data_IF_130735187120
#
_entry.id   IF_130735187120
#
_cell.length_a   1.000
_cell.length_b   1.000
_cell.length_c   1.000
_cell.angle_alpha   90.00
_cell.angle_beta   90.00
_cell.angle_gamma   90.00
#
_symmetry.space_group_name_H-M   'P 1'
#
loop_
_entity.id
_entity.type
_entity.pdbx_description
1 polymer ?
#
# COMPACT_ATOMS: atom_id res chain seq x y z
N UNK A 1 15.19 -31.77 23.64
CA UNK A 1 15.75 -31.09 22.22
C UNK A 1 16.91 -30.32 23.31
N UNK A 2 18.16 -30.35 22.93
CA UNK A 2 18.99 -29.61 22.75
C UNK A 2 19.17 -28.10 22.36
N UNK A 3 19.74 -27.14 23.11
CA UNK A 3 19.29 -25.44 22.68
C UNK A 3 19.98 -25.50 21.75
N UNK A 4 20.85 -26.09 20.75
CA UNK A 4 21.56 -26.19 19.90
C UNK A 4 20.50 -26.49 18.66
N UNK A 5 19.79 -27.89 18.63
CA UNK A 5 18.87 -28.55 17.56
C UNK A 5 17.97 -27.52 17.43
N UNK A 6 16.92 -26.89 18.64
CA UNK A 6 16.22 -25.75 18.38
C UNK A 6 16.31 -24.58 17.52
N UNK A 7 17.79 -24.07 17.84
CA UNK A 7 18.48 -22.58 16.95
C UNK A 7 18.25 -23.31 15.20
N UNK A 8 18.36 -24.54 15.30
CA UNK A 8 18.95 -25.21 13.63
C UNK A 8 17.32 -25.24 13.27
N UNK A 9 16.65 -25.51 13.88
CA UNK A 9 15.10 -25.68 13.57
C UNK A 9 14.34 -24.35 13.19
N UNK A 10 14.68 -23.18 14.33
CA UNK A 10 13.75 -22.03 13.81
C UNK A 10 14.61 -21.49 12.76
N UNK A 11 16.27 -21.65 12.36
CA UNK A 11 16.99 -20.85 11.45
C UNK A 11 16.02 -22.12 10.31
N UNK A 12 16.09 -23.37 9.88
CA UNK A 12 15.64 -23.56 9.07
C UNK A 12 14.00 -23.11 8.36
N UNK A 13 13.47 -23.37 9.50
CA UNK A 13 11.61 -22.28 9.32
C UNK A 13 11.86 -21.33 8.68
N UNK A 14 12.50 -20.26 9.14
CA UNK A 14 12.86 -18.73 8.83
C UNK A 14 13.45 -18.85 7.29
N UNK A 15 14.13 -20.00 7.10
CA UNK A 15 14.41 -19.87 5.59
C UNK A 15 13.49 -20.58 4.98
N UNK A 16 12.98 -21.38 4.93
CA UNK A 16 11.72 -21.69 4.30
C UNK A 16 10.63 -20.79 4.01
N UNK A 17 10.43 -20.16 5.62
CA UNK A 17 9.35 -19.31 5.04
C UNK A 17 9.85 -17.80 4.14
N UNK A 18 11.17 -17.34 4.52
CA UNK A 18 11.59 -16.54 3.24
C UNK A 18 11.79 -17.59 1.77
N UNK A 19 11.75 -18.09 1.49
CA UNK A 19 11.41 -18.77 0.60
C UNK A 19 10.43 -18.88 -0.03
N UNK A 20 9.57 -19.21 0.25
CA UNK A 20 8.22 -19.03 0.16
C UNK A 20 7.89 -18.21 0.14
N UNK A 21 7.90 -16.70 0.58
CA UNK A 21 7.97 -15.52 0.34
C UNK A 21 8.25 -14.38 -0.94
N UNK A 22 9.61 -14.89 -1.14
CA UNK A 22 10.14 -14.29 -2.33
C UNK A 22 9.96 -15.27 -3.51
N UNK A 23 9.40 -16.71 -3.42
CA UNK A 23 9.21 -17.33 -4.60
C UNK A 23 8.14 -16.53 -5.95
N UNK A 24 7.14 -15.74 -5.35
CA UNK A 24 6.04 -15.09 -6.14
C UNK A 24 7.06 -13.89 -6.94
N UNK A 25 8.30 -13.29 -6.55
CA UNK A 25 8.50 -12.05 -6.52
C UNK A 25 10.04 -12.99 -7.94
N UNK A 26 10.51 -13.62 -7.37
CA UNK A 26 11.57 -14.62 -8.40
C UNK A 26 10.87 -14.93 -9.14
N UNK A 27 9.51 -15.56 -9.59
CA UNK A 27 8.69 -16.13 -10.64
C UNK A 27 8.46 -15.12 -11.53
N UNK A 28 7.52 -13.82 -10.92
CA UNK A 28 7.53 -12.78 -11.72
C UNK A 28 8.25 -12.17 -12.66
N UNK A 29 9.74 -11.95 -11.76
CA UNK A 29 11.12 -11.62 -12.71
C UNK A 29 11.59 -12.62 -13.34
N UNK A 30 11.55 -13.35 -13.44
CA UNK A 30 11.82 -14.85 -14.76
C UNK A 30 10.72 -14.69 -15.18
N UNK A 31 9.32 -15.16 -15.50
CA UNK A 31 8.42 -14.22 -16.25
C UNK A 31 8.74 -13.02 -17.49
N UNK A 32 9.26 -12.00 -16.08
CA UNK A 32 9.05 -10.68 -17.29
C UNK A 32 10.39 -10.92 -17.95
N UNK A 33 11.53 -11.72 -17.42
CA UNK A 33 13.03 -11.60 -18.93
C UNK A 33 12.39 -12.78 -20.08
N UNK A 34 11.31 -13.53 -19.76
CA UNK A 34 11.62 -13.90 -20.76
C UNK A 34 10.92 -13.68 -22.29
N UNK A 35 11.35 -14.46 -23.60
CA UNK A 35 11.09 -14.21 -24.79
C UNK A 35 9.30 -14.76 -25.04
N UNK A 36 8.80 -14.46 -26.37
CA UNK A 36 7.69 -15.17 -26.61
C UNK A 36 7.88 -16.77 -26.51
N UNK A 37 8.84 -16.98 -27.52
CA UNK A 37 8.95 -18.38 -27.21
C UNK A 37 9.19 -19.34 -26.70
N UNK A 38 10.21 -19.12 -24.91
CA UNK A 38 10.68 -19.54 -23.78
C UNK A 38 9.60 -19.07 -23.21
N UNK A 39 8.56 -18.59 -23.50
CA UNK A 39 6.93 -18.95 -22.31
C UNK A 39 6.62 -19.68 -22.76
N UNK A 40 6.48 -20.32 -24.23
CA UNK A 40 5.90 -21.45 -24.86
C UNK A 40 6.28 -22.87 -24.56
N UNK A 41 7.59 -22.59 -24.55
CA UNK A 41 8.49 -23.86 -24.66
C UNK A 41 9.39 -24.00 -23.77
N UNK A 42 9.75 -23.33 -22.88
CA UNK A 42 10.72 -22.85 -22.12
C UNK A 42 10.23 -23.41 -20.53
N UNK A 43 11.30 -23.50 -19.78
CA UNK A 43 10.75 -23.52 -18.41
C UNK A 43 9.83 -22.81 -17.63
N UNK A 44 8.96 -22.70 -16.77
CA UNK A 44 8.37 -21.96 -15.90
C UNK A 44 9.21 -21.34 -15.05
N UNK A 45 10.29 -22.16 -14.20
CA UNK A 45 11.47 -21.57 -13.38
C UNK A 45 12.35 -21.22 -14.00
N UNK A 46 12.99 -21.14 -15.05
CA UNK A 46 14.11 -20.23 -15.51
C UNK A 46 13.81 -19.54 -16.60
N UNK A 47 15.33 -18.89 -17.14
CA UNK A 47 15.35 -18.17 -18.45
C UNK A 47 16.83 -18.57 -18.72
N UNK A 48 16.62 -18.69 -19.81
CA UNK A 48 17.64 -19.33 -20.69
C UNK A 48 18.53 -17.97 -21.49
N UNK A 49 17.52 -17.20 -22.11
CA UNK A 49 18.12 -15.63 -23.01
C UNK A 49 17.25 -14.56 -22.37
N UNK A 50 17.54 -13.96 -21.16
CA UNK A 50 16.96 -13.09 -21.00
C UNK A 50 17.18 -12.12 -21.79
N UNK A 51 15.43 -11.24 -21.87
CA UNK A 51 15.44 -9.97 -22.67
C UNK A 51 14.85 -8.93 -22.08
N UNK A 52 15.08 -7.24 -22.47
CA UNK A 52 14.44 -6.63 -21.53
C UNK A 52 13.56 -6.08 -22.99
N UNK A 53 13.04 -6.43 -23.84
CA UNK A 53 12.35 -6.37 -25.12
C UNK A 53 11.05 -6.08 -23.99
N UNK A 54 10.52 -6.99 -22.90
CA UNK A 54 8.80 -6.68 -22.72
C UNK A 54 9.02 -5.34 -21.51
N UNK A 55 9.66 -4.79 -21.32
CA UNK A 55 10.07 -3.67 -20.52
C UNK A 55 10.17 -2.19 -21.33
N UNK A 56 11.20 -2.58 -22.61
CA UNK A 56 10.82 -1.38 -24.14
C UNK A 56 10.16 -1.30 -24.10
N UNK A 57 8.80 -2.23 -24.80
CA UNK A 57 8.06 -2.26 -25.18
C UNK A 57 6.61 -1.82 -24.64
N UNK A 58 6.78 -2.06 -22.93
CA UNK A 58 5.53 -1.22 -22.05
C UNK A 58 6.16 0.36 -21.97
N UNK A 59 7.22 0.82 -22.50
CA UNK A 59 7.05 2.43 -22.54
C UNK A 59 7.17 3.20 -23.69
N UNK A 60 7.45 2.46 -24.85
CA UNK A 60 7.15 2.96 -26.26
C UNK A 60 5.50 2.82 -26.54
N UNK A 61 4.57 2.02 -26.05
CA UNK A 61 3.44 2.32 -26.14
C UNK A 61 2.99 2.60 -27.49
N UNK A 62 1.93 1.80 -28.54
CA UNK A 62 0.79 2.78 -28.93
C UNK A 62 1.57 2.35 -30.57
N UNK A 63 2.32 1.66 -31.11
CA UNK A 63 2.64 2.10 -32.38
C UNK A 63 2.43 0.98 -33.18
N UNK A 64 1.19 0.12 -34.01
CA UNK A 64 0.96 -0.79 -34.30
C UNK A 64 2.33 -1.34 -34.59
N UNK A 65 2.47 -2.61 -33.84
CA UNK A 65 3.67 -3.72 -34.40
C UNK A 65 3.47 -4.59 -35.33
N UNK A 66 4.27 -4.95 -36.17
CA UNK A 66 4.23 -5.69 -37.95
C UNK A 66 3.52 -7.33 -37.20
N UNK A 67 3.36 -7.76 -35.80
CA UNK A 67 3.09 -8.88 -35.89
C UNK A 67 1.62 -9.34 -35.21
N UNK A 68 1.06 -8.68 -35.64
CA UNK A 68 -0.78 -8.15 -35.86
C UNK A 68 -0.96 -8.68 -34.16
N UNK A 69 -0.54 -8.37 -33.19
CA UNK A 69 -1.18 -9.19 -32.03
C UNK A 69 -1.27 -7.49 -31.13
N UNK A 70 -2.94 -7.48 -30.99
CA UNK A 70 -3.89 -6.36 -29.65
C UNK A 70 -2.51 -4.62 -29.48
N UNK A 71 -3.48 -3.93 -29.97
CA UNK A 71 -3.72 -2.52 -29.63
C UNK A 71 -2.74 -2.28 -28.22
N UNK A 72 -1.56 -1.96 -27.52
CA UNK A 72 -1.37 -1.79 -26.76
C UNK A 72 -1.96 -0.59 -26.40
N UNK A 73 -2.92 0.04 -25.19
CA UNK A 73 -3.54 1.25 -25.09
C UNK A 73 -2.13 2.34 -25.35
N UNK A 74 -2.83 3.24 -26.03
CA UNK A 74 -2.63 4.45 -26.79
C UNK A 74 -1.43 5.78 -25.51
N UNK A 75 -2.12 5.22 -24.20
CA UNK A 75 -1.03 6.25 -23.00
C UNK A 75 0.09 5.00 -22.52
N UNK A 76 1.25 6.17 -22.93
CA UNK A 76 2.37 5.58 -22.17
C UNK A 76 2.31 4.80 -20.47
N UNK A 77 3.12 4.13 -20.21
CA UNK A 77 3.31 3.50 -19.33
C UNK A 77 3.78 4.33 -18.07
N UNK A 78 4.62 5.24 -18.43
CA UNK A 78 5.05 6.22 -17.43
C UNK A 78 3.84 7.10 -17.16
N UNK A 79 2.47 7.23 -17.46
CA UNK A 79 1.84 7.89 -17.29
C UNK A 79 0.71 7.07 -16.21
N UNK A 80 0.60 5.92 -16.26
CA UNK A 80 0.21 5.52 -15.21
C UNK A 80 0.99 4.62 -13.89
N UNK A 81 2.24 4.72 -14.53
CA UNK A 81 3.13 4.97 -13.06
C UNK A 81 2.89 6.50 -11.98
N UNK A 82 2.81 7.77 -12.64
CA UNK A 82 3.13 9.25 -12.69
C UNK A 82 1.47 9.08 -11.70
N UNK A 83 0.80 8.37 -12.32
CA UNK A 83 -0.83 8.59 -11.77
C UNK A 83 -0.99 7.77 -10.32
N UNK A 84 -0.57 6.55 -10.11
CA UNK A 84 -0.56 5.95 -9.21
C UNK A 84 0.27 6.58 -7.91
N UNK A 85 1.82 7.43 -8.33
CA UNK A 85 2.59 7.83 -7.53
C UNK A 85 1.78 8.90 -7.09
N UNK A 86 0.85 9.41 -7.37
CA UNK A 86 -0.01 10.76 -7.49
C UNK A 86 -1.12 10.00 -6.08
N UNK A 87 -1.99 9.32 -6.76
CA UNK A 87 -2.69 8.81 -6.07
C UNK A 87 -2.22 8.20 -4.44
N UNK A 88 -1.35 7.30 -4.77
CA UNK A 88 -0.39 6.99 -3.51
C UNK A 88 -0.01 7.72 -2.92
N UNK A 89 0.36 8.98 -2.67
CA UNK A 89 1.34 9.94 -2.31
C UNK A 89 -0.08 10.29 -1.07
N UNK A 90 -0.83 10.88 -2.09
CA UNK A 90 -2.18 11.57 -1.60
C UNK A 90 -2.63 10.64 -0.83
N UNK A 91 -3.12 9.49 -1.10
CA UNK A 91 -3.93 8.57 -0.27
C UNK A 91 -3.21 8.47 1.10
N UNK A 92 -2.09 8.26 0.99
CA UNK A 92 -1.03 7.97 2.28
C UNK A 92 -1.37 9.20 3.32
N UNK A 93 -0.75 10.48 2.73
CA UNK A 93 -0.83 11.80 2.97
C UNK A 93 -2.09 12.29 3.75
N UNK A 94 -3.21 11.88 3.08
CA UNK A 94 -4.02 11.84 3.78
C UNK A 94 -5.20 11.24 4.67
N UNK A 95 -4.81 10.14 5.01
CA UNK A 95 -4.86 8.98 5.42
C UNK A 95 -3.79 9.58 6.88
N UNK A 96 -2.77 9.41 6.68
CA UNK A 96 -1.66 10.03 8.21
C UNK A 96 -2.18 11.47 8.43
N UNK A 97 -2.42 12.52 8.21
CA UNK A 97 -2.76 13.58 8.42
C UNK A 97 -4.74 13.26 9.40
N UNK A 98 -5.11 13.34 8.65
CA UNK A 98 -6.73 12.83 9.31
C UNK A 98 -6.62 11.57 10.03
N UNK A 99 -5.71 10.88 10.49
CA UNK A 99 -5.75 9.66 11.34
C UNK A 99 -5.08 10.48 12.65
N UNK A 100 -3.59 10.76 12.37
CA UNK A 100 -2.67 11.24 13.99
C UNK A 100 -3.74 12.19 14.06
N UNK A 101 -4.16 13.12 13.79
CA UNK A 101 -4.97 14.06 14.37
C UNK A 101 -6.31 13.13 15.37
N UNK A 102 -6.99 12.43 14.61
CA UNK A 102 -8.27 11.62 15.58
C UNK A 102 -7.44 11.02 16.56
N UNK A 103 -6.78 10.37 15.95
CA UNK A 103 -5.72 9.18 17.53
C UNK A 103 -5.34 9.49 18.09
N UNK A 104 -4.63 11.10 18.31
CA UNK A 104 -4.74 12.08 19.26
C UNK A 104 -5.47 12.09 20.26
N UNK A 105 -6.71 12.52 19.17
CA UNK A 105 -8.24 13.14 19.88
C UNK A 105 -8.52 12.12 20.89
N UNK A 106 -8.65 11.00 20.25
CA UNK A 106 -9.14 9.70 20.74
C UNK A 106 -8.59 8.91 22.15
N UNK A 107 -6.87 9.02 21.43
CA UNK A 107 -5.96 8.54 22.24
C UNK A 107 -5.82 9.30 23.38
N UNK A 108 -5.30 10.60 23.95
CA UNK A 108 -4.87 11.67 24.61
C UNK A 108 -6.17 12.35 25.17
N UNK A 109 -6.99 13.38 25.02
CA UNK A 109 -8.09 13.98 25.39
C UNK A 109 -9.27 13.35 26.20
N UNK A 110 -9.35 12.01 26.19
CA UNK A 110 -10.34 11.12 26.58
C UNK A 110 -11.66 11.57 27.01
N UNK A 111 -12.21 12.54 25.73
CA UNK A 111 -13.61 12.47 25.31
C UNK A 111 -14.40 11.69 25.74
N UNK A 112 -15.50 11.90 26.63
CA UNK A 112 -16.42 11.52 26.92
C UNK A 112 -16.80 10.18 25.57
N UNK A 113 -17.20 8.64 25.88
CA UNK A 113 -17.57 7.84 24.89
C UNK A 113 -16.27 7.58 24.18
N UNK A 114 -14.91 7.60 23.69
CA UNK A 114 -13.81 7.27 23.51
C UNK A 114 -13.88 5.41 23.16
N UNK A 115 -14.93 4.97 24.24
CA UNK A 115 -14.89 3.22 24.09
C UNK A 115 -15.68 2.97 22.97
N UNK A 116 -16.75 3.70 22.66
CA UNK A 116 -17.56 3.56 21.62
C UNK A 116 -16.84 3.87 19.91
N UNK A 117 -16.42 4.44 20.40
CA UNK A 117 -15.68 5.72 18.84
C UNK A 117 -15.02 4.27 18.55
N UNK A 118 -13.54 3.83 19.30
CA UNK A 118 -13.15 2.79 19.47
C UNK A 118 -13.74 1.46 18.88
N UNK A 119 -14.72 1.05 18.93
CA UNK A 119 -15.28 0.13 18.75
C UNK A 119 -16.28 -0.33 17.69
N UNK A 120 -16.63 0.71 17.44
CA UNK A 120 -16.86 1.51 15.95
C UNK A 120 -16.01 2.24 14.98
N UNK A 121 -15.05 2.23 15.27
CA UNK A 121 -13.73 2.33 14.06
C UNK A 121 -13.24 0.85 13.50
N UNK A 122 -13.37 -0.14 14.61
CA UNK A 122 -12.67 -1.75 14.58
C UNK A 122 -14.01 -1.82 13.72
N UNK A 123 -15.14 -1.88 13.82
CA UNK A 123 -16.71 -2.48 13.51
C UNK A 123 -16.81 -2.05 11.75
N UNK A 124 -16.21 -0.89 11.48
CA UNK A 124 -15.64 -0.32 10.27
C UNK A 124 -15.08 -1.32 9.58
N UNK A 125 -13.72 -1.86 10.18
CA UNK A 125 -12.90 -2.40 9.34
C UNK A 125 -13.48 -3.58 8.82
N UNK A 126 -14.30 -4.36 9.73
CA UNK A 126 -14.85 -5.48 9.48
C UNK A 126 -15.48 -5.81 8.54
N UNK A 127 -16.08 -4.67 8.40
CA UNK A 127 -17.07 -4.84 6.32
C UNK A 127 -16.26 -4.78 5.22
N UNK A 128 -16.90 -5.68 4.76
CA UNK A 128 -15.78 -6.12 3.15
C UNK A 128 -15.65 -5.08 2.60
N UNK A 129 -14.86 -4.25 2.43
CA UNK A 129 -14.58 -3.03 1.08
C UNK A 129 -15.37 -3.54 -0.12
N UNK A 130 -15.50 -4.50 -0.80
CA UNK A 130 -16.52 -4.66 -1.92
C UNK A 130 -17.45 -4.53 -1.34
N UNK A 131 -18.31 -4.63 -0.51
CA UNK A 131 -19.52 -4.05 -0.40
C UNK A 131 -19.88 -2.66 -0.59
N UNK A 132 -18.75 -1.25 0.18
CA UNK A 132 -18.88 -0.27 0.08
C UNK A 132 -18.13 0.11 -1.30
N UNK A 133 -18.19 -0.29 -2.17
CA UNK A 133 -17.88 -0.24 -3.41
C UNK A 133 -19.31 1.08 -4.24
N UNK A 134 -20.82 0.11 -3.86
CA UNK A 134 -21.84 0.62 -5.01
C UNK A 134 -21.94 2.18 -4.20
N UNK A 135 -21.96 2.40 -2.29
CA UNK A 135 -22.26 3.54 -1.83
C UNK A 135 -21.28 4.49 -2.42
N UNK A 136 -20.26 4.04 -2.38
CA UNK A 136 -18.89 4.94 -2.52
C UNK A 136 -18.91 5.83 -4.30
N UNK A 137 -19.31 4.60 -4.93
CA UNK A 137 -19.42 5.24 -6.33
C UNK A 137 -20.21 6.53 -6.63
N UNK A 138 -21.64 6.21 -5.89
CA UNK A 138 -22.69 6.76 -5.86
C UNK A 138 -22.62 8.12 -5.46
N UNK A 139 -21.65 7.88 -4.13
CA UNK A 139 -20.99 9.33 -3.82
C UNK A 139 -19.91 10.27 -4.68
N UNK A 140 -19.27 9.42 -5.32
CA UNK A 140 -18.21 10.22 -6.07
C UNK A 140 -19.29 11.13 -7.21
N UNK A 141 -20.30 10.14 -7.85
CA UNK A 141 -20.56 10.65 -9.07
C UNK A 141 -21.53 11.76 -8.81
N UNK A 142 -22.60 11.70 -7.64
CA UNK A 142 -22.92 12.71 -6.99
C UNK A 142 -21.90 14.18 -6.51
N UNK A 143 -20.64 14.10 -6.36
CA UNK A 143 -19.83 15.15 -6.30
C UNK A 143 -19.06 15.57 -7.64
N UNK A 144 -19.62 14.84 -9.01
CA UNK A 144 -19.13 15.46 -9.78
C UNK A 144 -17.46 14.88 -10.08
N UNK A 145 -16.83 14.13 -9.29
CA UNK A 145 -15.64 13.47 -9.04
C UNK A 145 -15.46 12.34 -9.95
N UNK A 146 -16.00 11.98 -10.67
CA UNK A 146 -16.08 10.58 -11.49
C UNK A 146 -14.59 10.80 -12.40
N UNK A 147 -13.73 9.94 -13.03
CA UNK A 147 -12.68 10.36 -13.29
C UNK A 147 -11.78 11.56 -12.98
N UNK A 148 -11.62 11.37 -11.60
CA UNK A 148 -11.13 12.00 -10.88
C UNK A 148 -9.97 11.10 -9.67
N UNK A 149 -8.32 11.62 -10.03
CA UNK A 149 -7.62 11.11 -9.18
C UNK A 149 -7.99 11.30 -7.57
N UNK A 150 -8.62 12.13 -7.18
CA UNK A 150 -9.24 13.29 -6.27
C UNK A 150 -10.36 12.21 -5.73
N UNK A 151 -10.81 11.25 -6.08
CA UNK A 151 -12.06 10.79 -5.77
C UNK A 151 -11.30 9.09 -5.59
N UNK A 152 -10.13 8.60 -5.72
CA UNK A 152 -9.44 7.67 -5.20
C UNK A 152 -8.85 7.74 -3.97
N UNK A 153 -8.02 8.66 -4.34
CA UNK A 153 -7.55 9.76 -2.65
C UNK A 153 -8.51 9.76 -1.62
N UNK A 154 -9.61 10.15 -2.12
CA UNK A 154 -10.83 10.08 -0.78
C UNK A 154 -10.77 8.72 -0.27
N UNK A 155 -11.52 8.06 -1.26
CA UNK A 155 -11.94 6.50 -0.95
C UNK A 155 -10.93 5.50 -0.41
N UNK A 156 -9.76 5.93 -0.76
CA UNK A 156 -8.81 5.07 0.11
C UNK A 156 -8.32 5.54 1.27
N UNK A 157 -8.55 6.40 1.42
CA UNK A 157 -8.02 7.56 2.63
C UNK A 157 -9.07 7.05 3.48
N UNK A 158 -10.25 7.19 3.38
CA UNK A 158 -11.50 6.60 4.07
C UNK A 158 -11.59 4.96 4.57
N UNK A 159 -10.73 4.40 3.64
CA UNK A 159 -10.74 2.54 3.73
C UNK A 159 -10.12 2.16 4.90
N UNK A 160 -8.51 3.24 4.48
CA UNK A 160 -7.62 2.75 5.49
C UNK A 160 -7.16 3.39 7.17
N UNK A 161 -7.88 5.01 7.10
CA UNK A 161 -7.84 5.83 8.22
C UNK A 161 -8.48 4.74 9.46
N UNK A 162 -9.70 3.77 9.64
CA UNK A 162 -10.12 2.60 10.80
C UNK A 162 -8.68 2.48 11.26
N UNK A 163 -7.59 1.74 10.85
CA UNK A 163 -6.62 0.73 11.21
C UNK A 163 -5.29 1.66 11.56
N UNK A 164 -5.50 2.70 10.87
CA UNK A 164 -4.24 3.74 10.89
C UNK A 164 -4.35 4.67 11.82
N UNK A 165 -5.75 5.08 12.64
CA UNK A 165 -6.62 5.57 13.88
C UNK A 165 -6.31 4.52 15.00
N UNK A 166 -7.15 3.66 14.69
CA UNK A 166 -6.89 2.27 15.57
C UNK A 166 -5.29 2.11 16.49
N UNK A 167 -4.45 1.69 15.61
CA UNK A 167 -3.28 1.71 15.83
C UNK A 167 -2.04 2.86 16.54
N UNK A 168 -2.28 4.18 16.07
CA UNK A 168 -1.99 5.38 16.42
C UNK A 168 -2.44 6.08 17.82
N UNK A 169 -3.81 5.37 17.94
CA UNK A 169 -4.62 5.97 19.66
C UNK A 169 -3.79 4.90 20.41
N UNK A 170 -3.87 3.28 20.05
CA UNK A 170 -3.58 2.50 20.85
C UNK A 170 -1.94 2.66 21.63
N UNK A 171 -0.89 3.52 20.84
CA UNK A 171 0.07 4.04 21.18
C UNK A 171 -0.44 5.34 21.70
N UNK A 172 -0.36 6.66 21.54
CA UNK A 172 -0.75 7.74 22.19
C UNK A 172 -1.05 7.60 23.38
N UNK A 173 -2.17 6.29 23.80
CA UNK A 173 -2.80 5.95 25.19
C UNK A 173 -1.34 5.72 26.23
N UNK A 174 -0.68 5.03 25.66
CA UNK A 174 0.57 4.60 26.39
C UNK A 174 2.15 5.50 26.53
N UNK A 175 1.88 6.16 26.09
CA UNK A 175 3.26 7.36 26.49
C UNK A 175 2.49 8.32 27.71
N UNK A 176 3.87 8.06 28.41
CA UNK A 176 3.84 9.25 29.72
C UNK A 176 2.74 10.33 29.81
N UNK A 177 2.01 10.69 30.46
CA UNK A 177 1.67 12.18 30.93
C UNK A 177 2.49 13.08 30.61
N UNK A 178 3.92 12.82 31.69
CA UNK A 178 4.48 13.48 32.59
C UNK A 178 5.73 14.29 31.46
N UNK A 179 5.63 13.54 29.87
CA UNK A 179 6.37 13.86 28.90
C UNK A 179 5.83 15.10 28.62
N UNK A 180 3.96 15.66 28.59
CA UNK A 180 3.51 16.49 27.71
C UNK A 180 3.23 17.57 28.88
N UNK A 181 3.30 17.11 29.89
CA UNK A 181 2.91 17.90 31.07
C UNK A 181 3.97 18.75 31.22
N UNK A 182 5.47 17.85 30.99
CA UNK A 182 6.38 18.54 31.47
C UNK A 182 6.80 19.69 30.52
N UNK A 183 5.86 19.33 29.47
CA UNK A 183 6.74 20.43 28.51
C UNK A 183 5.40 21.89 28.34
N UNK A 184 4.31 21.50 28.88
CA UNK A 184 3.55 22.68 29.10
C UNK A 184 3.77 23.82 29.91
N UNK A 185 4.75 23.17 31.37
CA UNK A 185 5.22 23.58 32.34
C UNK A 185 6.09 24.43 31.95
N UNK A 186 6.92 24.10 30.98
CA UNK A 186 8.35 25.13 30.06
C UNK A 186 7.55 26.40 29.33
N UNK A 187 6.37 26.32 29.55
CA UNK A 187 5.18 27.01 28.76
C UNK A 187 4.88 26.89 27.22
N UNK A 188 5.56 25.46 26.49
CA UNK A 188 4.76 25.27 25.38
C UNK A 188 3.32 25.06 25.29
N UNK A 189 2.58 25.18 24.33
CA UNK A 189 1.57 25.44 23.97
C UNK A 189 1.04 23.29 23.50
N UNK A 190 -0.36 22.78 23.66
CA UNK A 190 -0.51 21.60 23.46
C UNK A 190 0.06 21.34 21.93
N UNK A 191 -0.35 22.79 21.05
CA UNK A 191 -0.03 21.94 19.75
C UNK A 191 1.82 21.87 19.70
N UNK A 192 2.58 22.56 20.42
CA UNK A 192 3.71 22.87 20.12
C UNK A 192 4.33 21.64 20.98
N UNK A 193 3.70 20.80 21.92
CA UNK A 193 3.99 20.09 22.61
C UNK A 193 3.68 18.63 21.60
N UNK A 194 2.70 18.58 21.24
CA UNK A 194 1.97 17.68 20.31
C UNK A 194 3.07 17.20 18.87
N UNK A 195 3.30 18.34 18.37
CA UNK A 195 4.48 18.93 17.31
C UNK A 195 5.46 18.22 17.39
N UNK A 196 6.24 18.73 18.37
CA UNK A 196 7.82 18.72 18.24
C UNK A 196 7.74 17.73 19.25
N UNK A 197 7.00 17.13 20.29
CA UNK A 197 7.72 16.26 20.94
C UNK A 197 6.95 14.64 20.73
N UNK A 198 5.58 14.76 20.78
CA UNK A 198 4.71 13.33 20.85
C UNK A 198 4.62 12.99 19.42
N UNK A 199 4.39 13.65 18.26
CA UNK A 199 4.62 13.61 16.49
C UNK A 199 5.95 12.87 16.22
N UNK A 200 7.34 13.45 16.86
CA UNK A 200 8.26 12.61 16.66
C UNK A 200 8.99 11.45 17.25
N UNK A 201 8.24 11.19 18.80
CA UNK A 201 8.08 9.95 19.67
C UNK A 201 7.63 8.60 18.90
N UNK A 202 6.25 9.02 17.80
CA UNK A 202 5.67 8.33 17.22
C UNK A 202 6.34 7.77 16.21
N UNK A 203 7.23 7.97 15.38
CA UNK A 203 7.75 7.90 14.19
C UNK A 203 7.52 6.49 13.97
N UNK A 204 8.01 5.46 14.89
CA UNK A 204 8.06 4.04 14.31
C UNK A 204 6.49 3.63 13.61
N UNK A 205 5.43 3.82 14.93
CA UNK A 205 3.88 3.54 14.48
C UNK A 205 3.10 4.00 13.65
N UNK A 206 3.77 5.69 12.81
CA UNK A 206 3.46 6.46 12.07
C UNK A 206 3.81 5.60 10.81
N UNK A 207 5.18 5.15 10.57
CA UNK A 207 5.94 4.19 9.57
C UNK A 207 4.58 3.22 9.37
N UNK A 208 4.76 2.58 10.33
CA UNK A 208 3.78 1.69 10.27
C UNK A 208 2.35 1.50 9.77
N UNK A 209 1.68 2.71 9.97
CA UNK A 209 -0.19 3.34 9.52
C UNK A 209 0.99 3.54 7.98
N UNK A 210 1.47 4.25 8.01
CA UNK A 210 2.03 4.60 6.56
C UNK A 210 2.04 3.16 5.47
N UNK A 211 3.10 2.48 5.77
CA UNK A 211 3.17 1.29 5.31
C UNK A 211 1.49 0.63 5.09
N UNK A 212 1.43 0.40 5.67
CA UNK A 212 -0.43 -0.07 6.00
C UNK A 212 -1.25 0.58 5.06
N UNK A 213 -1.53 1.97 5.18
CA UNK A 213 -1.74 2.77 3.99
C UNK A 213 -1.66 2.43 2.64
N UNK A 214 -0.20 2.14 2.18
CA UNK A 214 0.44 2.13 0.86
C UNK A 214 0.31 0.83 0.11
N UNK A 215 0.12 0.14 1.35
CA UNK A 215 -0.28 -1.95 1.08
C UNK A 215 -1.79 -1.66 0.35
N UNK A 216 -2.40 -1.32 0.74
CA UNK A 216 -4.04 -1.07 0.92
C UNK A 216 -4.01 -0.37 -0.49
N UNK A 217 -3.30 0.73 -0.68
CA UNK A 217 -3.66 1.93 -2.18
C UNK A 217 -3.33 0.96 -3.04
N UNK A 218 -2.12 -0.15 -2.74
CA UNK A 218 -1.13 -0.22 -3.90
C UNK A 218 -1.57 -1.97 -4.52
N UNK A 219 -2.77 -2.74 -3.62
CA UNK A 219 -3.11 -3.73 -4.06
C UNK A 219 -4.64 -3.43 -4.67
N UNK A 220 -5.30 -2.19 -4.78
CA UNK A 220 -6.76 -2.17 -5.32
C UNK A 220 -6.57 -1.57 -7.19
N UNK A 221 -7.31 -2.66 -7.50
CA UNK A 221 -7.09 -3.07 -9.07
C UNK A 221 -9.26 -2.24 -9.37
N UNK A 222 -9.85 -2.82 -8.43
CA UNK A 222 -11.52 -3.01 -8.44
C UNK A 222 -12.03 -1.23 -8.66
N UNK A 223 -11.38 -0.56 -7.70
CA UNK A 223 -12.03 0.82 -7.80
C UNK A 223 -11.32 1.17 -8.64
N UNK A 224 -10.30 1.54 -8.78
CA UNK A 224 -9.65 1.96 -10.05
C UNK A 224 -9.92 2.22 -11.13
N UNK A 225 -9.93 0.58 -11.56
CA UNK A 225 -10.57 0.73 -13.13
C UNK A 225 -12.09 1.02 -13.12
N UNK A 226 -12.62 1.06 -12.11
CA UNK A 226 -14.20 1.75 -12.34
C UNK A 226 -14.31 3.19 -12.51
N UNK A 227 -13.57 3.82 -11.32
CA UNK A 227 -13.72 5.15 -11.27
C UNK A 227 -12.41 6.23 -11.96
N UNK A 228 -11.63 5.65 -12.81
CA UNK A 228 -10.79 5.86 -14.13
C UNK A 228 -10.79 5.19 -15.39
N UNK A 229 -12.19 5.30 -16.01
CA UNK A 229 -12.52 4.72 -17.36
C UNK A 229 -11.58 5.71 -18.09
N UNK A 230 -10.86 6.76 -18.10
CA UNK A 230 -10.01 7.33 -19.12
C UNK A 230 -8.98 7.07 -19.46
N UNK A 231 -7.92 5.94 -20.10
CA UNK A 231 -7.36 5.13 -20.38
C UNK A 231 -5.58 6.15 -19.67
N UNK A 232 -5.98 7.73 -20.04
CA UNK A 232 -4.92 8.44 -19.67
C UNK A 232 -4.63 8.75 -18.33
N UNK A 233 -5.71 8.56 -17.56
CA UNK A 233 -6.02 8.87 -15.73
C UNK A 233 -5.74 7.82 -14.95
N UNK A 234 -5.89 5.72 -15.64
CA UNK A 234 -5.34 5.07 -15.18
C UNK A 234 -4.42 5.25 -14.61
N UNK A 235 -4.49 4.52 -13.22
CA UNK A 235 -3.45 3.90 -12.09
C UNK A 235 -2.83 2.41 -13.00
N UNK A 236 -1.36 2.31 -12.38
CA UNK A 236 -0.89 1.22 -12.82
C UNK A 236 -1.80 -0.45 -13.25
N UNK A 237 -2.15 -0.80 -11.87
CA UNK A 237 -3.63 -1.18 -11.39
C UNK A 237 -4.33 -1.66 -12.81
N UNK A 238 -4.91 -0.23 -12.77
CA UNK A 238 -6.49 -0.32 -13.99
C UNK A 238 -5.96 -0.33 -15.16
N UNK A 239 -4.79 0.51 -15.43
CA UNK A 239 -3.80 0.05 -16.66
C UNK A 239 -3.82 -1.43 -17.35
N UNK A 240 -2.97 -2.30 -16.16
CA UNK A 240 -2.68 -3.40 -16.76
C UNK A 240 -3.55 -4.18 -16.70
N UNK A 241 -4.77 -3.88 -15.90
CA UNK A 241 -5.63 -5.05 -15.88
C UNK A 241 -6.80 -5.27 -16.94
N UNK A 242 -6.92 -3.98 -17.69
CA UNK A 242 -7.29 -3.82 -18.73
C UNK A 242 -6.97 -4.50 -20.23
N UNK A 243 -5.44 -4.18 -20.24
CA UNK A 243 -5.04 -5.13 -21.07
C UNK A 243 -4.98 -6.62 -21.51
N UNK A 244 -5.03 -7.16 -23.00
CA UNK A 244 -5.41 -8.72 -23.34
C UNK A 244 -4.59 -9.73 -22.71
N UNK A 245 -4.66 -9.63 -21.22
CA UNK A 245 -3.50 -11.00 -21.08
C UNK A 245 -3.15 -12.08 -21.86
N UNK A 246 -4.31 -12.81 -22.58
CA UNK A 246 -3.61 -13.87 -23.87
C UNK A 246 -2.66 -13.11 -24.85
N UNK A 247 -2.89 -12.16 -25.00
CA UNK A 247 -1.33 -11.52 -26.14
C UNK A 247 -0.37 -10.65 -25.81
N UNK A 248 -1.10 -9.98 -24.40
CA UNK A 248 0.24 -9.19 -24.04
C UNK A 248 0.85 -9.79 -22.02
N UNK A 249 0.32 -11.18 -22.11
CA UNK A 249 1.09 -11.73 -20.11
C UNK A 249 2.25 -11.39 -20.36
N UNK A 250 3.33 -11.02 -20.98
CA UNK A 250 5.08 -10.61 -20.92
C UNK A 250 5.17 -9.41 -20.39
N UNK A 251 4.26 -8.30 -21.32
CA UNK A 251 4.14 -7.17 -21.08
C UNK A 251 3.63 -6.62 -20.05
N UNK A 252 2.61 -7.54 -19.75
CA UNK A 252 1.92 -7.81 -18.71
C UNK A 252 2.39 -7.89 -17.14
N UNK A 253 3.15 -8.93 -17.36
CA UNK A 253 3.82 -9.14 -16.36
C UNK A 253 5.12 -8.38 -16.06
N UNK A 254 5.60 -7.96 -16.77
CA UNK A 254 6.67 -7.13 -16.69
C UNK A 254 6.53 -5.33 -15.94
N UNK A 255 5.16 -4.80 -16.35
CA UNK A 255 4.80 -4.12 -15.74
C UNK A 255 4.29 -4.30 -14.25
N UNK A 256 3.67 -5.42 -13.70
CA UNK A 256 3.49 -5.70 -12.70
C UNK A 256 4.80 -5.71 -11.79
N UNK A 257 5.96 -5.96 -12.23
CA UNK A 257 7.35 -6.07 -11.80
C UNK A 257 7.68 -4.90 -11.64
N UNK A 258 7.67 -3.89 -12.86
CA UNK A 258 8.56 -2.88 -12.69
C UNK A 258 7.76 -1.75 -11.01
N UNK A 259 6.06 -2.13 -11.41
CA UNK A 259 5.55 -1.35 -10.26
C UNK A 259 5.72 -1.84 -8.80
N UNK A 260 6.02 -3.48 -8.94
CA UNK A 260 5.71 -3.69 -7.69
C UNK A 260 7.31 -2.79 -6.57
N UNK A 261 8.40 -3.14 -7.62
CA UNK A 261 9.66 -2.08 -6.89
C UNK A 261 9.67 -1.66 -6.09
N UNK A 262 9.26 -0.08 -6.27
CA UNK A 262 9.12 1.18 -5.34
C UNK A 262 8.32 0.51 -3.82
N UNK A 263 7.39 -0.50 -4.17
CA UNK A 263 6.04 -0.90 -2.39
C UNK A 263 7.43 -2.27 -2.19
N UNK A 264 8.12 -2.81 -2.67
CA UNK A 264 9.01 -3.57 -2.05
C UNK A 264 10.21 -2.96 -1.31
N UNK A 265 10.61 -1.75 -1.92
CA UNK A 265 11.85 -0.57 -1.35
C UNK A 265 11.35 -0.45 -0.35
N UNK A 266 9.93 0.53 -0.60
CA UNK A 266 9.74 0.98 0.45
C UNK A 266 9.56 0.33 2.26
N UNK A 267 8.51 -0.89 1.95
CA UNK A 267 8.78 -1.92 2.38
C UNK A 267 9.81 -2.48 3.28
N UNK A 268 10.97 -2.74 2.37
CA UNK A 268 12.45 -3.41 2.34
C UNK A 268 13.48 -2.11 3.69
N UNK A 269 13.12 -0.82 3.29
CA UNK A 269 13.70 0.03 3.77
C UNK A 269 13.23 0.49 5.66
N UNK A 270 11.95 0.20 5.57
CA UNK A 270 10.87 0.68 6.88
C UNK A 270 10.45 -0.42 7.45
N UNK A 271 10.58 -2.09 7.07
CA UNK A 271 10.30 -3.20 7.84
C UNK A 271 11.14 -3.16 9.37
N UNK A 272 12.30 -2.46 9.79
CA UNK A 272 11.91 -2.71 11.07
C UNK A 272 11.10 -1.18 12.00
N UNK A 273 11.03 -0.41 11.30
CA UNK A 273 10.57 0.38 11.87
C UNK A 273 8.70 -0.14 11.74
N UNK A 274 8.38 -0.45 10.94
CA UNK A 274 7.06 -1.33 10.91
C UNK A 274 6.91 -2.33 12.14
N UNK A 275 7.84 -3.30 12.05
CA UNK A 275 7.83 -4.50 12.85
C UNK A 275 7.47 -3.95 14.53
N UNK A 276 8.11 -2.89 14.84
CA UNK A 276 8.47 -2.06 16.04
C UNK A 276 7.21 -1.21 16.62
N UNK A 277 6.69 -0.24 14.97
CA UNK A 277 5.42 0.54 15.52
C UNK A 277 4.31 -0.94 15.55
N UNK A 278 4.02 -1.75 14.78
CA UNK A 278 3.08 -2.59 15.37
C UNK A 278 3.05 -3.35 16.61
N UNK A 279 4.43 -3.99 16.82
CA UNK A 279 4.79 -4.63 18.58
C UNK A 279 4.62 -3.43 19.52
N UNK A 280 4.60 -2.51 19.46
CA UNK A 280 4.50 -1.48 20.36
C UNK A 280 3.11 -1.20 20.62
N UNK A 281 2.18 -1.27 19.80
CA UNK A 281 0.62 -0.79 19.85
C UNK A 281 0.30 -2.28 20.30
N UNK A 282 0.18 -3.06 20.17
CA UNK A 282 -0.24 -4.61 20.32
C UNK A 282 0.11 -4.83 21.76
N UNK A 283 1.66 -5.10 21.96
CA UNK A 283 2.31 -4.99 23.56
C UNK A 283 0.93 -4.76 24.60
N UNK A 284 0.87 -3.03 24.22
CA UNK A 284 0.55 -2.00 24.93
C UNK A 284 -1.08 -1.91 24.85
N UNK A 285 -1.41 -3.05 24.19
CA UNK A 285 -3.20 -2.81 24.52
C UNK A 285 -3.82 -3.94 25.00
N UNK A 286 -2.64 -4.64 25.00
CA UNK A 286 -3.49 -6.54 25.73
C UNK A 286 -3.36 -5.75 27.89
#
# INVERSE_FOLDING_TARGET
MSRRTRRWSHRALLALAALYSLFPIYFITVQSLKTAEEDVFGSPLYVVRPTFENYTELFEGGEARPRGYAILPSVPFATWLLNSAIVLAGSVTVTLVASVLAAYALGRLQSPGWRWWRRGLFATYVIPQTILFIPLYQAIVTLDLDNSHLALVACYSVMAMPFCIWILSAYYRHLPREIEDSALVEGATPAIAFVRIILPMSRNVLIAAALFALGTVSNDFMLASVFLPEPARQTVAAGLGVMDVSLEELITVAGVNLAAIPVVIACALFARAYVRGLTAAMLEGA
#
